data_IF_727390027209
#
_entry.id   IF_727390027209
#
_cell.length_a   1.000
_cell.length_b   1.000
_cell.length_c   1.000
_cell.angle_alpha   90.00
_cell.angle_beta   90.00
_cell.angle_gamma   90.00
#
_symmetry.space_group_name_H-M   'P 1'
#
loop_
_entity.id
_entity.type
_entity.pdbx_description
1 polymer ?
#
# COMPACT_ATOMS: atom_id res chain seq x y z
N UNK A 1 20.53 0.19 8.49
CA UNK A 1 20.52 1.80 7.97
C UNK A 1 19.06 1.54 8.05
N UNK A 2 18.16 0.66 9.41
CA UNK A 2 17.00 1.50 9.45
C UNK A 2 16.74 2.75 10.14
N UNK A 3 15.95 3.26 9.59
CA UNK A 3 15.07 4.67 10.60
C UNK A 3 14.77 4.55 11.36
N UNK A 4 14.45 5.37 11.98
CA UNK A 4 13.38 5.93 13.53
C UNK A 4 12.89 7.14 12.96
N UNK A 5 11.09 6.65 13.60
CA UNK A 5 10.44 7.63 12.83
C UNK A 5 10.07 8.55 14.65
N UNK A 6 9.64 10.10 14.51
CA UNK A 6 9.68 10.95 13.10
C UNK A 6 11.02 11.48 12.97
N UNK A 7 11.44 11.43 11.79
CA UNK A 7 12.22 11.82 10.62
C UNK A 7 12.42 12.68 9.40
N UNK A 8 13.43 13.73 9.36
CA UNK A 8 13.65 14.15 8.10
C UNK A 8 14.91 13.18 7.23
N UNK A 9 14.70 12.78 6.27
CA UNK A 9 15.41 12.37 5.58
C UNK A 9 16.48 13.46 4.74
N UNK A 10 17.51 12.80 4.44
CA UNK A 10 18.71 13.93 3.72
C UNK A 10 17.94 15.07 2.20
N UNK A 11 16.78 14.55 1.91
CA UNK A 11 16.23 15.09 1.01
C UNK A 11 15.21 16.17 1.50
N UNK A 12 15.06 16.16 2.44
CA UNK A 12 13.96 16.89 3.28
C UNK A 12 12.63 16.03 3.27
N UNK A 13 12.60 15.11 2.83
CA UNK A 13 11.36 13.97 3.19
C UNK A 13 10.85 14.13 4.13
N UNK A 14 9.73 13.76 5.07
CA UNK A 14 9.09 13.91 5.98
C UNK A 14 8.72 12.19 6.43
N UNK A 15 9.32 11.33 7.45
CA UNK A 15 8.86 10.36 7.64
C UNK A 15 8.41 10.64 8.89
N UNK A 16 7.04 10.24 9.33
CA UNK A 16 5.93 10.51 10.53
C UNK A 16 5.88 9.12 11.48
N UNK A 17 5.94 7.94 10.59
CA UNK A 17 5.53 6.46 11.08
C UNK A 17 6.58 6.08 10.17
N UNK A 18 6.92 4.58 10.91
CA UNK A 18 7.88 3.44 10.16
C UNK A 18 7.65 1.91 10.60
N UNK A 19 6.89 1.10 10.27
CA UNK A 19 7.36 0.10 9.95
C UNK A 19 7.83 -1.12 9.72
N UNK A 20 8.82 -0.87 8.96
CA UNK A 20 9.76 -1.48 7.96
C UNK A 20 10.28 -2.80 9.05
N UNK A 21 11.18 -2.19 10.18
CA UNK A 21 11.51 -3.07 11.21
C UNK A 21 10.40 -4.31 11.86
N UNK A 22 9.33 -4.09 12.43
CA UNK A 22 8.27 -5.38 12.07
C UNK A 22 7.79 -5.97 10.80
N UNK A 23 7.90 -5.34 9.49
CA UNK A 23 7.64 -6.29 8.66
C UNK A 23 8.68 -7.08 8.06
N UNK A 24 9.94 -6.78 8.56
CA UNK A 24 11.57 -7.64 8.69
C UNK A 24 11.31 -8.43 9.25
N UNK A 25 10.90 -8.46 10.79
CA UNK A 25 10.72 -9.47 12.00
C UNK A 25 9.72 -10.22 11.28
N UNK A 26 8.38 -9.59 10.77
CA UNK A 26 7.34 -10.88 10.56
C UNK A 26 7.77 -11.87 9.62
N UNK A 27 8.04 -11.63 8.75
CA UNK A 27 8.55 -12.29 6.98
C UNK A 27 9.48 -12.99 7.78
N UNK A 28 10.60 -13.15 8.84
CA UNK A 28 11.71 -13.69 8.90
C UNK A 28 11.12 -14.66 9.35
N UNK A 29 10.15 -14.70 10.66
CA UNK A 29 9.89 -15.70 11.45
C UNK A 29 8.62 -16.31 10.44
N UNK A 30 7.43 -16.09 10.02
CA UNK A 30 6.57 -16.60 9.14
C UNK A 30 7.76 -17.69 8.22
N UNK A 31 8.53 -16.91 7.54
CA UNK A 31 9.22 -17.70 6.25
C UNK A 31 10.49 -18.76 6.82
N UNK A 32 10.64 -18.71 8.04
CA UNK A 32 11.20 -19.51 8.94
C UNK A 32 12.88 -19.16 7.91
N UNK A 33 13.17 -17.94 7.69
CA UNK A 33 14.37 -17.03 6.75
C UNK A 33 15.57 -17.74 7.29
N UNK A 34 16.32 -17.64 8.66
CA UNK A 34 17.27 -18.30 8.98
C UNK A 34 18.08 -19.36 9.11
N UNK A 35 16.93 -20.55 9.22
CA UNK A 35 16.85 -21.49 9.06
C UNK A 35 17.04 -22.52 7.88
N UNK A 36 15.95 -21.81 6.30
CA UNK A 36 15.80 -21.56 5.40
C UNK A 36 16.97 -21.40 4.14
N UNK A 37 17.28 -20.45 4.66
CA UNK A 37 18.34 -19.37 3.71
C UNK A 37 19.76 -20.14 3.09
N UNK A 38 19.90 -20.52 1.81
CA UNK A 38 21.31 -20.46 1.30
C UNK A 38 21.28 -22.13 1.57
N UNK A 39 19.90 -22.95 2.40
CA UNK A 39 19.97 -24.54 2.59
C UNK A 39 19.30 -24.77 1.89
N UNK A 40 18.64 -24.51 1.21
CA UNK A 40 17.47 -25.26 0.48
C UNK A 40 17.75 -26.88 -0.02
N UNK A 41 17.43 -27.54 0.08
CA UNK A 41 17.48 -28.64 -0.56
C UNK A 41 17.11 -28.17 -1.87
N UNK A 42 18.23 -29.33 -3.02
CA UNK A 42 17.73 -29.64 -4.47
C UNK A 42 16.76 -30.49 -4.32
N UNK A 43 15.52 -29.72 -4.78
CA UNK A 43 14.46 -30.61 -5.40
C UNK A 43 14.95 -32.33 -5.74
N UNK A 44 13.77 -33.04 -6.16
CA UNK A 44 13.58 -33.74 -6.87
C UNK A 44 14.85 -33.98 -8.27
N UNK A 45 15.42 -34.44 -8.79
CA UNK A 45 15.88 -34.68 -9.80
C UNK A 45 16.88 -32.99 -10.28
N UNK A 46 16.19 -31.99 -11.24
CA UNK A 46 16.57 -31.36 -12.01
C UNK A 46 16.11 -29.91 -11.54
N UNK A 47 15.48 -30.11 -10.12
CA UNK A 47 14.32 -28.99 -9.51
C UNK A 47 15.55 -28.27 -8.62
N UNK A 48 15.21 -27.03 -8.29
CA UNK A 48 16.25 -26.51 -7.62
C UNK A 48 15.58 -25.43 -6.65
N UNK A 49 15.42 -25.15 -5.56
CA UNK A 49 14.71 -24.43 -4.55
C UNK A 49 15.42 -23.17 -4.16
N UNK A 50 14.88 -22.02 -4.23
CA UNK A 50 15.55 -21.17 -3.09
C UNK A 50 14.55 -20.19 -2.62
N UNK A 51 14.87 -18.97 -1.58
CA UNK A 51 14.31 -18.16 -1.03
C UNK A 51 15.08 -16.65 -1.00
N UNK A 52 14.06 -15.85 -1.18
CA UNK A 52 14.42 -14.56 -1.97
C UNK A 52 13.76 -13.57 -0.10
N UNK A 53 14.48 -12.41 -0.32
CA UNK A 53 14.01 -11.60 -0.06
C UNK A 53 13.87 -9.88 -0.35
N UNK A 54 13.05 -9.02 -0.40
CA UNK A 54 13.21 -8.04 -0.81
C UNK A 54 12.30 -6.94 0.38
N UNK A 55 12.68 -5.40 0.43
CA UNK A 55 11.50 -4.78 0.94
C UNK A 55 11.69 -3.71 0.35
N UNK A 56 10.32 -2.57 0.38
CA UNK A 56 9.81 -1.21 -0.52
C UNK A 56 9.45 -0.51 0.71
N UNK A 57 8.86 0.86 -0.11
CA UNK A 57 8.63 2.17 0.24
C UNK A 57 7.29 2.71 -0.20
N UNK A 58 5.92 3.02 -0.09
CA UNK A 58 5.61 3.77 -1.13
C UNK A 58 5.01 4.93 -0.33
N UNK A 59 4.15 5.86 -1.32
CA UNK A 59 3.38 7.24 -0.61
C UNK A 59 2.40 6.80 -0.60
N UNK A 60 1.66 7.51 0.18
CA UNK A 60 0.29 7.32 0.22
C UNK A 60 -0.68 8.69 -0.06
N UNK A 61 -0.91 8.87 -1.45
CA UNK A 61 -0.85 9.66 -1.87
C UNK A 61 0.16 10.66 -2.19
N UNK A 62 0.56 11.76 -3.69
CA UNK A 62 1.31 12.88 -3.80
C UNK A 62 0.86 13.67 -3.23
N UNK A 63 1.70 14.70 -2.59
CA UNK A 63 1.69 15.67 -1.99
C UNK A 63 1.04 17.58 -2.48
N UNK A 64 2.37 16.80 -3.58
CA UNK A 64 2.33 17.41 -5.09
C UNK A 64 1.78 17.15 -6.30
N UNK A 65 0.94 16.68 -6.94
CA UNK A 65 0.22 16.06 -7.81
C UNK A 65 0.89 16.97 -9.10
N UNK A 66 0.58 16.46 -10.47
CA UNK A 66 0.83 16.45 -11.80
C UNK A 66 0.27 17.47 -12.21
N UNK A 67 -1.07 17.60 -11.68
CA UNK A 67 -2.46 18.14 -12.43
C UNK A 67 -2.87 19.11 -11.52
N UNK A 68 -2.48 19.23 -10.14
CA UNK A 68 -2.78 20.23 -9.26
C UNK A 68 -2.97 22.02 -9.50
N UNK A 69 -3.78 22.16 -9.53
CA UNK A 69 -3.99 23.62 -9.48
C UNK A 69 -4.45 24.84 -8.73
N UNK A 70 -4.29 24.24 -7.38
CA UNK A 70 -4.06 25.04 -5.94
C UNK A 70 -5.50 24.22 -5.55
N UNK A 71 -6.19 23.78 -5.67
CA UNK A 71 -7.53 23.49 -5.19
C UNK A 71 -7.17 22.23 -4.05
N UNK A 72 -8.11 21.74 -3.11
CA UNK A 72 -7.72 20.46 -2.56
C UNK A 72 -7.48 19.48 -2.54
N UNK A 73 -6.97 18.93 -2.31
CA UNK A 73 -6.73 17.32 -2.72
C UNK A 73 -7.53 16.82 -3.57
N UNK A 74 -8.18 16.35 -1.92
CA UNK A 74 -9.58 15.72 -1.89
C UNK A 74 -11.22 16.69 -1.32
N UNK A 75 -12.20 16.72 -1.74
CA UNK A 75 -13.23 16.78 -1.60
C UNK A 75 -14.78 15.74 -1.02
N UNK A 76 -15.10 15.63 -0.14
CA UNK A 76 -16.07 15.29 -0.05
C UNK A 76 -17.25 16.33 0.38
N UNK A 77 -18.29 16.06 0.41
CA UNK A 77 -19.53 16.25 0.26
C UNK A 77 -20.71 15.36 0.89
N UNK A 78 -20.95 15.64 2.10
CA UNK A 78 -22.37 14.76 3.05
C UNK A 78 -23.46 15.37 3.35
N UNK A 79 -24.49 14.71 2.45
CA UNK A 79 -26.14 15.50 2.59
C UNK A 79 -26.50 14.15 3.64
N UNK A 80 -27.42 15.13 4.25
CA UNK A 80 -28.10 14.53 5.49
C UNK A 80 -29.91 14.60 5.14
N UNK A 81 -30.28 13.16 4.82
CA UNK A 81 -31.55 12.83 4.29
C UNK A 81 -32.83 13.14 5.96
N UNK A 82 -33.89 13.57 5.38
CA UNK A 82 -34.90 13.56 6.46
C UNK A 82 -35.16 12.77 7.77
N UNK A 83 -34.90 11.25 6.55
CA UNK A 83 -34.97 9.87 7.65
C UNK A 83 -34.05 9.39 8.76
N UNK A 84 -32.54 10.47 8.60
CA UNK A 84 -31.43 10.51 9.27
C UNK A 84 -30.57 10.01 8.48
N UNK A 85 -31.07 9.47 7.02
CA UNK A 85 -30.00 8.59 6.31
C UNK A 85 -28.82 9.70 5.85
N UNK A 86 -27.52 9.05 5.58
CA UNK A 86 -26.49 9.64 5.59
C UNK A 86 -25.42 9.62 4.08
N UNK A 87 -26.01 10.72 2.97
CA UNK A 87 -25.35 10.01 1.86
C UNK A 87 -23.83 10.66 1.38
N UNK A 88 -23.18 10.30 1.31
CA UNK A 88 -21.65 10.83 1.45
C UNK A 88 -21.17 10.53 -0.24
N UNK A 89 -21.34 11.49 -0.69
CA UNK A 89 -20.79 12.11 -2.31
C UNK A 89 -19.50 11.91 -2.48
N UNK A 90 -18.91 11.34 -3.33
CA UNK A 90 -17.03 11.03 -3.49
C UNK A 90 -16.75 10.88 -4.84
N UNK A 91 -15.99 11.94 -5.41
CA UNK A 91 -15.27 12.13 -7.09
C UNK A 91 -14.44 10.45 -6.68
N UNK A 92 -13.91 9.98 -5.61
CA UNK A 92 -12.83 8.96 -5.46
C UNK A 92 -13.58 7.64 -6.10
N UNK A 93 -13.55 6.76 -7.46
CA UNK A 93 -13.82 5.49 -8.04
C UNK A 93 -13.46 4.42 -7.44
N UNK A 94 -14.28 3.84 -6.88
CA UNK A 94 -14.30 2.32 -6.20
C UNK A 94 -14.21 1.37 -7.38
N UNK A 95 -12.72 1.09 -7.71
CA UNK A 95 -12.36 -0.33 -8.67
C UNK A 95 -12.01 -1.56 -8.00
N UNK A 96 -12.62 -1.47 -7.16
CA UNK A 96 -12.45 -3.08 -6.54
C UNK A 96 -11.59 -3.14 -5.47
N UNK A 97 -10.68 -1.66 -4.99
CA UNK A 97 -10.19 -1.67 -3.92
C UNK A 97 -10.97 -1.16 -2.37
N UNK A 98 -12.43 -1.38 -2.32
CA UNK A 98 -12.92 -1.33 -1.22
C UNK A 98 -12.99 0.27 -0.64
N UNK A 99 -12.98 1.34 -1.54
CA UNK A 99 -12.74 3.00 -1.07
C UNK A 99 -13.94 3.32 -0.35
N UNK A 100 -15.04 2.96 -1.50
CA UNK A 100 -16.91 3.05 -0.94
C UNK A 100 -16.56 2.80 0.78
N UNK A 101 -16.82 1.65 1.02
CA UNK A 101 -16.55 0.69 2.37
C UNK A 101 -15.67 1.69 3.28
N UNK A 102 -14.49 1.96 2.80
CA UNK A 102 -13.60 2.70 4.13
C UNK A 102 -13.92 4.13 4.01
N UNK A 103 -15.01 5.11 3.05
CA UNK A 103 -15.33 6.30 3.59
C UNK A 103 -16.49 6.26 4.37
N UNK A 104 -17.42 4.82 4.14
CA UNK A 104 -18.64 4.80 4.90
C UNK A 104 -18.40 4.52 6.06
N UNK A 105 -17.14 3.61 6.68
CA UNK A 105 -16.80 3.25 7.84
C UNK A 105 -16.02 4.79 8.37
N UNK A 106 -15.32 5.65 7.81
CA UNK A 106 -14.38 6.64 8.20
C UNK A 106 -15.86 7.69 8.67
N UNK A 107 -17.10 8.11 8.06
CA UNK A 107 -17.66 8.64 8.05
C UNK A 107 -18.82 8.30 9.76
N UNK A 108 -19.12 6.86 9.64
CA UNK A 108 -20.30 6.02 10.76
C UNK A 108 -19.06 6.68 11.81
N UNK A 109 -17.75 6.21 11.94
CA UNK A 109 -16.92 6.42 13.26
C UNK A 109 -17.14 7.95 13.93
N UNK A 110 -16.99 8.96 12.61
CA UNK A 110 -16.78 10.35 13.37
C UNK A 110 -17.93 10.14 14.14
N UNK A 111 -19.26 10.20 13.53
CA UNK A 111 -20.88 10.55 13.96
C UNK A 111 -20.97 9.49 14.92
N UNK A 112 -20.44 8.64 15.03
CA UNK A 112 -21.01 7.41 16.12
C UNK A 112 -22.30 6.42 15.91
N UNK A 113 -22.09 6.60 14.75
CA UNK A 113 -23.36 5.94 14.07
C UNK A 113 -23.57 4.59 13.41
N UNK A 114 -24.47 4.02 12.92
CA UNK A 114 -24.40 2.43 12.56
C UNK A 114 -24.32 2.69 10.81
N UNK A 115 -23.25 1.59 10.63
CA UNK A 115 -22.93 1.72 9.42
C UNK A 115 -23.74 1.69 8.24
N UNK A 116 -24.78 0.93 8.88
CA UNK A 116 -26.10 0.64 7.98
C UNK A 116 -26.75 2.49 7.10
N UNK A 117 -26.29 3.27 8.32
CA UNK A 117 -26.68 4.57 7.84
C UNK A 117 -25.96 5.74 6.64
N UNK A 118 -25.09 4.82 6.33
CA UNK A 118 -24.17 5.20 5.42
C UNK A 118 -23.90 5.19 4.26
N UNK A 119 -24.52 5.28 3.55
CA UNK A 119 -24.51 5.43 1.78
C UNK A 119 -23.30 6.19 1.18
N UNK A 120 -22.70 5.45 0.27
CA UNK A 120 -21.55 5.97 -0.58
C UNK A 120 -21.94 6.16 -1.63
N UNK A 121 -21.95 7.75 -2.32
CA UNK A 121 -22.17 7.29 -3.84
C UNK A 121 -21.19 7.66 -4.77
N UNK A 122 -20.66 7.50 -5.67
CA UNK A 122 -19.15 7.69 -6.70
C UNK A 122 -19.87 7.45 -8.14
N UNK A 123 -18.85 7.67 -9.04
CA UNK A 123 -19.19 7.53 -10.01
C UNK A 123 -20.33 8.28 -11.03
N UNK A 124 -20.64 9.48 -10.63
CA UNK A 124 -20.96 10.23 -11.15
C UNK A 124 -21.21 11.29 -11.41
N UNK A 125 -20.45 11.86 -12.22
CA UNK A 125 -19.77 13.13 -12.36
C UNK A 125 -20.42 14.63 -12.36
N UNK A 126 -21.73 14.34 -12.48
CA UNK A 126 -22.72 15.75 -12.09
C UNK A 126 -23.45 15.99 -10.70
N UNK A 127 -22.76 14.70 -10.02
CA UNK A 127 -23.18 15.33 -8.46
C UNK A 127 -22.10 15.04 -7.42
N UNK A 128 -21.23 14.29 -8.26
CA UNK A 128 -19.98 13.97 -7.22
C UNK A 128 -18.96 15.17 -7.16
N UNK A 129 -18.15 15.44 -5.83
CA UNK A 129 -17.26 16.58 -6.29
C UNK A 129 -15.98 15.88 -7.07
N UNK A 130 -15.41 16.85 -7.81
CA UNK A 130 -13.94 16.58 -8.57
C UNK A 130 -13.05 15.70 -7.59
N UNK A 131 -12.12 14.47 -8.13
CA UNK A 131 -11.60 13.30 -7.70
C UNK A 131 -10.28 13.51 -9.00
N UNK A 132 -9.09 13.43 -8.10
CA UNK A 132 -7.97 13.57 -9.02
C UNK A 132 -7.36 12.25 -9.33
N UNK A 133 -8.76 11.16 -9.03
CA UNK A 133 -8.41 9.75 -9.99
C UNK A 133 -7.74 8.46 -8.18
N UNK A 134 -7.81 7.48 -8.61
CA UNK A 134 -7.00 6.68 -7.54
C UNK A 134 -5.56 6.36 -7.40
N UNK A 135 -4.58 7.36 -8.37
CA UNK A 135 -3.22 7.01 -8.24
C UNK A 135 -2.50 7.04 -6.73
N UNK A 136 -1.19 6.76 -6.96
CA UNK A 136 -0.51 7.16 -6.02
C UNK A 136 -1.21 6.43 -4.16
N UNK A 137 -2.27 5.37 -4.64
CA UNK A 137 -2.64 4.48 -3.50
C UNK A 137 -3.22 6.17 -2.68
N UNK A 138 -3.75 7.22 -3.12
CA UNK A 138 -4.05 7.90 -1.85
C UNK A 138 -5.96 8.36 -1.02
N UNK A 139 -6.69 7.09 -1.98
CA UNK A 139 -7.62 7.11 -0.98
C UNK A 139 -8.05 7.50 -0.14
N UNK A 140 -7.75 6.07 0.39
CA UNK A 140 -7.42 6.44 2.06
C UNK A 140 -7.37 6.99 2.61
N UNK A 141 -6.11 7.64 2.39
CA UNK A 141 -5.15 9.12 3.26
C UNK A 141 -5.48 10.17 3.46
N UNK A 142 -6.34 10.79 1.65
CA UNK A 142 -6.62 11.86 1.48
C UNK A 142 -8.21 11.95 1.24
N UNK A 143 -8.62 10.86 0.89
CA UNK A 143 -9.91 11.39 0.79
C UNK A 143 -10.54 11.13 2.09
N UNK A 144 -9.95 9.88 2.64
CA UNK A 144 -10.68 9.16 4.12
C UNK A 144 -10.38 10.49 5.33
N UNK A 145 -9.48 11.35 4.82
CA UNK A 145 -8.92 12.74 5.65
C UNK A 145 -10.40 13.71 5.15
N UNK A 146 -10.78 14.08 4.17
CA UNK A 146 -11.64 14.89 3.80
C UNK A 146 -13.13 14.39 4.12
N UNK A 147 -13.42 12.93 4.03
CA UNK A 147 -14.53 12.30 4.94
C UNK A 147 -14.60 12.78 6.15
N UNK A 148 -13.69 12.39 6.91
CA UNK A 148 -13.38 13.06 8.11
C UNK A 148 -14.18 14.34 8.34
N UNK A 149 -13.41 15.10 8.02
CA UNK A 149 -13.68 16.85 7.91
C UNK A 149 -14.79 17.34 7.44
N UNK A 150 -15.70 16.02 6.40
CA UNK A 150 -17.32 16.39 6.33
C UNK A 150 -17.74 16.12 7.92
N UNK A 151 -17.66 14.58 7.70
CA UNK A 151 -18.40 14.39 9.22
C UNK A 151 -18.24 15.13 10.02
N UNK A 152 -17.23 15.47 10.31
CA UNK A 152 -17.17 16.68 11.93
C UNK A 152 -18.07 18.09 11.19
N UNK A 153 -17.98 18.57 10.27
CA UNK A 153 -18.76 19.51 10.00
C UNK A 153 -20.40 19.24 9.81
N UNK A 154 -20.68 18.09 9.56
CA UNK A 154 -21.74 17.55 9.83
C UNK A 154 -22.18 17.80 11.20
N UNK A 155 -21.24 16.95 12.38
CA UNK A 155 -21.23 16.86 13.64
C UNK A 155 -21.44 18.02 14.28
N UNK A 156 -20.93 19.01 14.01
CA UNK A 156 -20.96 20.28 14.23
C UNK A 156 -22.44 20.72 13.93
N UNK A 157 -23.13 20.69 13.14
CA UNK A 157 -24.43 21.21 12.55
C UNK A 157 -25.34 20.49 13.29
N UNK A 158 -25.38 18.94 13.45
CA UNK A 158 -25.97 18.21 14.58
C UNK A 158 -25.81 19.01 16.05
N UNK A 159 -24.55 18.93 16.55
CA UNK A 159 -24.39 20.09 17.58
C UNK A 159 -25.08 20.25 18.22
N UNK A 160 -25.11 21.69 17.12
CA UNK A 160 -26.16 23.05 17.25
C UNK A 160 -26.95 22.83 17.24
N UNK A 161 -27.86 21.90 16.96
CA UNK A 161 -29.66 21.83 17.12
C UNK A 161 -29.50 20.69 17.61
N UNK A 162 -28.92 20.06 18.49
CA UNK A 162 -29.43 19.34 19.65
C UNK A 162 -29.07 20.06 20.95
N UNK A 163 -28.28 21.36 21.01
CA UNK A 163 -27.94 22.58 21.93
C UNK A 163 -29.19 23.22 21.67
N UNK A 164 -29.74 23.66 20.77
CA UNK A 164 -31.17 24.61 20.47
C UNK A 164 -32.21 23.81 21.31
N UNK A 165 -32.12 22.60 20.92
CA UNK A 165 -33.47 21.87 21.44
C UNK A 165 -33.60 21.61 22.80
N UNK A 166 -32.32 21.59 23.46
CA UNK A 166 -32.06 21.13 25.30
C UNK A 166 -31.95 22.23 25.75
N UNK A 167 -31.50 23.23 24.92
CA UNK A 167 -31.72 25.01 25.98
C UNK A 167 -30.08 25.27 26.46
N UNK A 168 -29.19 24.09 25.53
CA UNK A 168 -27.69 24.39 26.60
C UNK A 168 -26.97 25.36 25.46
N UNK A 169 -25.40 25.24 25.83
CA UNK A 169 -24.48 25.58 24.74
C UNK A 169 -23.96 24.33 24.02
N UNK A 170 -23.83 24.44 22.61
CA UNK A 170 -22.80 23.50 21.90
C UNK A 170 -21.70 22.71 22.50
N UNK A 171 -21.07 23.14 23.75
CA UNK A 171 -19.76 22.83 24.42
C UNK A 171 -20.89 22.18 25.07
N UNK A 172 -21.26 22.01 25.68
CA UNK A 172 -21.72 21.09 26.84
C UNK A 172 -22.82 19.28 26.17
N UNK A 173 -22.71 19.59 24.94
CA UNK A 173 -23.66 18.65 24.29
C UNK A 173 -22.53 17.36 24.27
N UNK A 174 -23.03 16.60 24.82
CA UNK A 174 -22.29 14.98 24.71
C UNK A 174 -22.58 13.77 23.31
N UNK A 175 -22.32 13.80 22.34
CA UNK A 175 -22.50 12.59 21.61
C UNK A 175 -21.89 11.31 21.73
N UNK A 176 -22.93 10.30 22.35
CA UNK A 176 -22.69 9.09 22.76
C UNK A 176 -23.45 8.23 21.72
N UNK A 177 -22.97 7.96 20.65
CA UNK A 177 -23.29 6.93 19.46
C UNK A 177 -24.82 7.75 18.73
N UNK A 178 -25.83 7.21 18.68
CA UNK A 178 -27.07 7.93 18.56
C UNK A 178 -27.92 8.69 19.84
N UNK A 179 -27.21 9.26 20.77
CA UNK A 179 -27.68 9.56 21.94
C UNK A 179 -26.90 11.37 22.31
N UNK A 180 -27.58 12.24 22.19
CA UNK A 180 -27.04 13.46 22.67
C UNK A 180 -27.82 13.84 23.55
N UNK A 181 -27.02 14.79 24.81
CA UNK A 181 -27.09 14.69 26.08
C UNK A 181 -26.64 16.36 26.08
N UNK A 182 -27.02 17.28 27.17
CA UNK A 182 -26.99 17.99 27.54
C UNK A 182 -26.01 17.90 29.19
N UNK A 183 -24.84 17.78 29.33
CA UNK A 183 -24.49 17.00 30.72
C UNK A 183 -24.83 16.52 31.15
N UNK A 184 -25.77 16.55 32.90
CA UNK A 184 -25.72 15.34 33.59
C UNK A 184 -27.37 14.96 33.93
N UNK A 185 -28.13 15.61 32.47
CA UNK A 185 -29.30 15.92 32.42
C UNK A 185 -29.69 14.28 31.89
N UNK A 186 -30.82 13.55 32.91
CA UNK A 186 -31.41 12.36 32.60
C UNK A 186 -31.87 12.17 31.62
N UNK A 187 -32.70 13.33 30.52
CA UNK A 187 -33.10 13.51 29.37
C UNK A 187 -32.19 13.36 28.07
N UNK A 188 -31.56 12.83 27.00
CA UNK A 188 -31.18 13.63 25.83
C UNK A 188 -32.18 13.25 24.75
N UNK A 189 -31.67 13.49 23.58
CA UNK A 189 -32.15 13.38 22.06
C UNK A 189 -31.74 12.24 21.21
N UNK A 190 -32.40 11.84 20.88
CA UNK A 190 -32.07 10.53 19.94
C UNK A 190 -31.55 11.61 18.47
N UNK A 191 -30.70 10.72 17.48
CA UNK A 191 -30.13 11.34 16.46
C UNK A 191 -31.04 11.45 15.55
N UNK A 192 -32.38 10.88 15.26
CA UNK A 192 -33.73 11.66 14.21
C UNK A 192 -33.92 12.46 15.15
N UNK A 193 -34.13 13.16 16.61
CA UNK A 193 -34.95 13.87 16.97
C UNK A 193 -33.86 15.20 16.82
N UNK A 194 -32.70 14.91 16.92
CA UNK A 194 -31.52 15.91 16.72
C UNK A 194 -31.89 16.47 14.31
N UNK A 195 -31.60 15.35 13.75
CA UNK A 195 -31.73 14.98 12.68
C UNK A 195 -33.09 16.49 12.21
N UNK A 196 -34.57 16.01 12.75
CA UNK A 196 -35.34 16.87 12.58
C UNK A 196 -35.75 18.22 13.24
N UNK A 197 -34.54 18.38 14.30
CA UNK A 197 -34.37 19.89 14.33
C UNK A 197 -33.27 20.37 13.60
N UNK A 198 -32.52 19.62 13.48
CA UNK A 198 -31.30 20.67 11.90
C UNK A 198 -32.03 21.17 11.03
N UNK A 199 -33.28 20.12 10.44
CA UNK A 199 -33.89 20.39 9.41
C UNK A 199 -34.87 21.44 9.23
N UNK A 200 -35.27 21.92 10.49
CA UNK A 200 -36.61 23.04 10.33
C UNK A 200 -36.46 24.29 9.71
N UNK A 201 -35.03 24.40 9.87
CA UNK A 201 -34.84 26.00 9.48
C UNK A 201 -33.96 25.80 7.90
N UNK A 202 -33.98 24.88 7.28
CA UNK A 202 -33.59 24.61 6.20
C UNK A 202 -33.76 23.64 5.01
N UNK A 203 -34.48 22.75 5.64
CA UNK A 203 -35.32 21.59 4.93
C UNK A 203 -34.38 20.10 3.94
N UNK A 204 -32.69 20.73 4.06
CA UNK A 204 -32.12 19.81 3.33
C UNK A 204 -30.18 20.40 4.27
N UNK A 205 -29.67 19.39 4.29
CA UNK A 205 -28.26 20.02 4.73
C UNK A 205 -27.40 19.10 4.11
N UNK A 206 -26.43 20.19 3.43
CA UNK A 206 -25.29 19.24 2.83
C UNK A 206 -23.58 20.57 3.27
N UNK A 207 -23.20 19.31 3.58
CA UNK A 207 -21.62 19.81 4.17
C UNK A 207 -20.70 19.15 2.98
N UNK A 208 -19.76 20.21 3.24
CA UNK A 208 -18.23 19.78 2.57
C UNK A 208 -16.87 19.58 3.43
N UNK A 209 -16.45 18.53 3.23
CA UNK A 209 -14.98 18.25 3.94
C UNK A 209 -13.85 18.52 2.80
N UNK A 210 -12.82 18.62 3.10
CA UNK A 210 -11.28 18.92 2.22
C UNK A 210 -10.12 18.61 3.11
N UNK A 211 -9.37 17.51 2.13
CA UNK A 211 -7.95 17.60 2.66
C UNK A 211 -6.81 18.68 1.63
N UNK A 212 -6.01 19.07 2.58
CA UNK A 212 -5.04 19.53 1.61
C UNK A 212 -3.60 18.84 2.32
N UNK A 213 -2.57 18.68 1.72
CA UNK A 213 -1.30 18.13 2.37
C UNK A 213 -0.53 19.67 2.75
N UNK A 214 0.23 19.58 3.56
CA UNK A 214 1.27 20.96 3.98
C UNK A 214 2.06 21.07 3.08
N UNK A 215 2.69 22.69 2.85
CA UNK A 215 3.82 22.27 1.95
C UNK A 215 5.06 21.96 2.86
N UNK A 216 5.25 21.55 3.43
CA UNK A 216 6.43 20.69 3.70
C UNK A 216 6.34 19.38 3.53
N UNK A 217 5.47 18.92 3.56
CA UNK A 217 5.40 17.43 2.50
C UNK A 217 5.81 17.70 1.28
N UNK A 218 6.45 18.84 0.68
CA UNK A 218 6.00 18.46 -1.07
C UNK A 218 7.77 18.15 -1.35
N UNK A 219 8.59 18.15 -0.49
CA UNK A 219 10.03 17.59 -0.63
C UNK A 219 10.81 18.98 -0.75
N UNK A 220 11.48 19.33 0.35
CA UNK A 220 12.41 20.88 -0.35
C UNK A 220 13.57 21.11 -1.18
N UNK A 221 14.38 21.97 -0.92
CA UNK A 221 15.24 22.59 -2.21
C UNK A 221 16.15 21.31 -2.88
N UNK A 222 16.36 20.25 -1.53
CA UNK A 222 17.15 19.17 -2.35
C UNK A 222 16.58 17.91 -2.95
N UNK A 223 15.11 17.55 -3.00
CA UNK A 223 14.61 16.90 -3.83
C UNK A 223 14.44 16.86 -5.08
N UNK A 224 15.05 15.89 -5.86
CA UNK A 224 15.28 15.73 -7.12
C UNK A 224 14.73 15.00 -7.36
N UNK A 225 13.15 14.34 -7.02
CA UNK A 225 12.16 13.30 -7.31
C UNK A 225 11.90 13.63 -8.80
N UNK A 226 10.47 12.74 -8.38
CA UNK A 226 9.66 13.31 -9.45
C UNK A 226 8.91 13.70 -9.77
N UNK A 227 8.02 14.55 -10.55
CA UNK A 227 7.41 15.95 -11.03
C UNK A 227 6.26 15.81 -9.33
N UNK A 228 5.97 14.71 -8.83
CA UNK A 228 4.88 14.83 -8.31
C UNK A 228 5.15 14.68 -6.59
N UNK A 229 6.70 15.05 -6.59
CA UNK A 229 6.88 15.09 -4.55
C UNK A 229 6.71 14.14 -3.96
N UNK A 230 7.00 14.44 -2.82
CA UNK A 230 6.60 13.62 -1.45
C UNK A 230 5.44 13.43 -1.04
N UNK A 231 5.52 12.52 0.29
CA UNK A 231 3.93 12.48 0.83
C UNK A 231 3.97 12.92 2.39
N UNK A 232 2.64 13.01 2.73
CA UNK A 232 2.43 12.96 4.15
C UNK A 232 2.66 11.39 5.17
N UNK A 233 2.69 10.63 4.25
CA UNK A 233 2.77 9.58 4.92
C UNK A 233 3.22 8.67 4.13
N UNK A 234 4.44 7.31 4.49
CA UNK A 234 5.11 6.04 3.74
C UNK A 234 4.29 5.33 4.52
N UNK A 235 4.18 4.49 3.47
CA UNK A 235 4.07 2.76 3.67
C UNK A 235 5.45 2.18 3.69
N UNK A 236 5.37 0.92 4.07
CA UNK A 236 6.50 -0.09 4.43
C UNK A 236 5.96 -1.10 3.93
N UNK A 237 7.06 -2.33 3.19
CA UNK A 237 6.64 -3.53 2.88
C UNK A 237 7.79 -4.26 3.09
N UNK A 238 7.49 -5.63 3.69
CA UNK A 238 8.97 -6.65 3.02
C UNK A 238 8.11 -7.67 3.15
N UNK A 239 9.30 -8.89 1.71
CA UNK A 239 8.38 -9.77 1.23
C UNK A 239 9.36 -10.64 1.42
N UNK A 240 9.03 -12.29 1.36
CA UNK A 240 10.11 -13.09 0.95
C UNK A 240 9.08 -14.17 0.31
N UNK A 241 10.34 -14.76 -0.98
CA UNK A 241 9.68 -15.25 -2.20
C UNK A 241 10.52 -16.57 -2.13
N UNK A 242 9.26 -17.48 -1.69
CA UNK A 242 9.86 -19.13 -2.54
C UNK A 242 10.16 -19.32 -3.50
N UNK A 243 10.71 -19.78 -4.26
CA UNK A 243 10.61 -20.26 -5.95
C UNK A 243 11.35 -21.80 -5.39
N UNK A 244 10.87 -22.83 -6.87
CA UNK A 244 11.79 -23.92 -8.08
C UNK A 244 11.38 -23.95 -8.70
N UNK A 245 12.90 -23.74 -9.62
CA UNK A 245 13.41 -23.36 -10.21
C UNK A 245 13.68 -24.90 -10.91
N UNK A 246 13.08 -25.43 -12.34
CA UNK A 246 13.51 -26.38 -13.17
C UNK A 246 14.38 -25.89 -14.03
N UNK A 247 15.83 -26.35 -13.90
CA UNK A 247 17.05 -26.46 -14.43
C UNK A 247 17.10 -26.48 -15.81
N UNK A 248 16.12 -27.86 -16.38
CA UNK A 248 16.21 -28.45 -17.60
C UNK A 248 15.23 -27.54 -18.63
N UNK A 249 14.45 -26.51 -18.38
CA UNK A 249 13.47 -25.89 -18.80
C UNK A 249 13.46 -24.59 -18.92
N UNK A 250 13.80 -24.35 -17.63
CA UNK A 250 13.59 -22.78 -17.51
C UNK A 250 12.64 -22.70 -16.73
N UNK A 251 12.04 -23.01 -16.48
CA UNK A 251 10.33 -22.85 -15.56
C UNK A 251 10.52 -22.31 -13.85
N UNK A 252 9.82 -21.28 -13.67
CA UNK A 252 10.31 -20.77 -12.04
C UNK A 252 8.90 -21.11 -11.86
N UNK A 253 8.51 -21.69 -10.69
CA UNK A 253 7.07 -21.59 -10.06
C UNK A 253 7.36 -21.10 -8.38
N UNK A 254 6.66 -19.97 -7.97
CA UNK A 254 6.42 -19.35 -7.17
C UNK A 254 5.80 -20.50 -6.15
N UNK A 255 6.53 -20.82 -5.52
CA UNK A 255 5.95 -21.99 -4.19
C UNK A 255 5.01 -21.05 -3.00
N UNK A 256 5.95 -19.93 -2.72
CA UNK A 256 4.79 -19.04 -1.65
C UNK A 256 4.82 -18.00 -1.25
N UNK A 257 4.81 -16.94 -1.12
CA UNK A 257 5.29 -15.35 -0.98
C UNK A 257 4.49 -15.26 0.80
N UNK A 258 5.31 -14.73 1.72
CA UNK A 258 5.26 -14.07 2.45
C UNK A 258 5.37 -12.64 2.45
N UNK A 259 4.39 -11.41 3.20
CA UNK A 259 4.31 -10.53 2.60
C UNK A 259 3.74 -9.59 4.17
N UNK A 260 4.86 -8.59 4.43
CA UNK A 260 4.18 -7.93 5.72
C UNK A 260 3.87 -6.43 5.04
N UNK A 261 3.14 -5.83 5.38
CA UNK A 261 2.74 -4.27 4.95
C UNK A 261 2.19 -3.55 6.27
N UNK A 262 2.83 -2.39 6.33
CA UNK A 262 2.67 -1.24 7.25
C UNK A 262 2.00 -0.29 6.69
N UNK A 263 0.27 -0.61 7.02
CA UNK A 263 -0.58 0.77 6.61
C UNK A 263 -0.48 1.20 7.20
N UNK A 264 -0.15 1.56 8.18
CA UNK A 264 -0.31 2.41 9.75
C UNK A 264 -1.81 2.17 10.55
N UNK A 265 -2.64 1.71 10.12
CA UNK A 265 -3.77 1.64 10.56
C UNK A 265 -4.66 0.90 9.89
N UNK A 266 -5.34 -0.43 9.87
CA UNK A 266 -6.40 -1.19 8.90
C UNK A 266 -7.17 -1.09 9.25
N UNK A 267 -7.90 0.21 8.81
CA UNK A 267 -9.47 0.51 8.82
C UNK A 267 -10.69 -1.10 8.48
N UNK A 268 -10.07 -1.65 7.43
CA UNK A 268 -10.81 -2.89 6.87
C UNK A 268 -9.66 -3.94 6.74
N UNK A 269 -9.18 -4.97 7.69
CA UNK A 269 -8.13 -5.66 7.20
C UNK A 269 -8.49 -6.50 6.31
N UNK A 270 -9.66 -7.24 5.90
CA UNK A 270 -10.08 -8.36 4.91
C UNK A 270 -9.90 -6.95 3.53
N UNK A 271 -10.11 -5.70 3.35
CA UNK A 271 -9.49 -4.94 2.49
C UNK A 271 -8.36 -4.84 1.97
N UNK A 272 -7.02 -4.65 3.21
CA UNK A 272 -5.97 -4.82 3.00
C UNK A 272 -5.28 -6.00 2.80
N UNK A 273 -5.75 -7.18 3.37
CA UNK A 273 -5.08 -8.10 3.01
C UNK A 273 -5.82 -8.47 1.62
N UNK A 274 -6.52 -8.20 1.07
CA UNK A 274 -6.75 -8.40 -0.67
C UNK A 274 -6.18 -7.25 -1.12
N UNK A 275 -6.16 -6.15 -0.93
CA UNK A 275 -4.91 -5.16 -1.76
C UNK A 275 -3.18 -5.28 -1.71
N UNK A 276 -2.89 -6.34 -0.70
CA UNK A 276 -1.48 -6.55 -0.70
C UNK A 276 -1.52 -8.20 -1.20
N UNK A 277 -2.51 -8.88 -1.46
CA UNK A 277 -2.22 -9.74 -2.28
C UNK A 277 -2.31 -9.65 -4.01
N UNK A 278 -3.43 -8.78 -4.18
CA UNK A 278 -3.58 -8.21 -5.47
C UNK A 278 -2.17 -7.48 -6.29
N UNK A 279 -1.46 -6.92 -4.53
CA UNK A 279 0.03 -5.88 -5.40
C UNK A 279 0.62 -6.98 -5.78
N UNK A 280 1.00 -8.07 -4.60
CA UNK A 280 1.86 -9.26 -5.08
C UNK A 280 1.63 -9.74 -6.69
N UNK A 281 0.40 -10.02 -6.64
CA UNK A 281 0.24 -11.11 -7.69
C UNK A 281 0.23 -10.11 -9.43
N UNK A 282 0.25 -8.30 -9.23
CA UNK A 282 0.33 -7.87 -10.28
C UNK A 282 2.05 -7.79 -10.23
N UNK A 283 2.92 -7.78 -9.34
CA UNK A 283 4.35 -7.89 -8.81
C UNK A 283 4.57 -8.91 -9.55
N UNK A 284 4.06 -10.14 -10.01
CA UNK A 284 3.99 -11.59 -10.09
C UNK A 284 3.83 -11.62 -11.97
N UNK A 285 2.82 -10.94 -12.23
CA UNK A 285 2.78 -10.46 -13.71
C UNK A 285 4.11 -9.44 -14.30
N UNK A 286 4.41 -8.74 -13.81
CA UNK A 286 5.31 -7.98 -14.30
C UNK A 286 6.73 -8.63 -14.34
N UNK A 287 6.90 -9.53 -13.15
CA UNK A 287 7.94 -10.65 -12.92
C UNK A 287 8.70 -11.31 -14.08
N UNK A 288 7.37 -12.17 -14.24
CA UNK A 288 7.38 -13.45 -15.01
C UNK A 288 7.26 -13.33 -16.38
N UNK A 289 5.95 -12.56 -16.98
CA UNK A 289 4.77 -12.73 -17.83
C UNK A 289 4.42 -11.45 -18.66
N UNK A 290 4.38 -10.78 -18.09
CA UNK A 290 3.89 -9.32 -18.59
C UNK A 290 4.86 -8.31 -19.63
N UNK A 291 4.98 -8.41 -21.19
CA UNK A 291 5.97 -7.64 -21.64
C UNK A 291 5.25 -6.78 -22.90
N UNK A 292 5.52 -5.15 -22.31
CA UNK A 292 5.43 -4.80 -23.78
C UNK A 292 6.45 -4.45 -24.59
N UNK A 293 6.22 -5.36 -26.06
CA UNK A 293 7.33 -5.45 -26.99
C UNK A 293 6.96 -4.54 -27.80
N UNK A 294 7.67 -4.31 -28.44
CA UNK A 294 7.60 -2.96 -29.79
C UNK A 294 8.75 -3.87 -30.94
N UNK A 295 8.17 -3.78 -32.36
CA UNK A 295 9.01 -4.06 -33.11
C UNK A 295 8.98 -2.88 -34.33
N UNK A 296 10.28 -2.41 -34.83
CA UNK A 296 10.23 -0.83 -35.47
C UNK A 296 9.52 0.04 -35.08
N UNK A 297 8.97 0.40 -33.62
CA UNK A 297 8.27 1.56 -32.93
C UNK A 297 6.84 1.01 -32.88
N UNK A 298 6.20 -0.22 -33.89
CA UNK A 298 5.00 -0.85 -33.17
C UNK A 298 4.56 -1.81 -32.50
N UNK A 299 3.61 -1.68 -31.70
CA UNK A 299 3.33 -2.19 -30.33
C UNK A 299 2.79 -3.92 -30.63
N UNK A 300 3.81 -4.89 -30.54
CA UNK A 300 3.18 -6.27 -30.97
C UNK A 300 2.38 -7.35 -30.12
N UNK A 301 2.33 -6.55 -28.75
CA UNK A 301 1.96 -7.28 -27.44
C UNK A 301 0.41 -6.39 -26.81
N UNK A 302 -0.20 -5.75 -28.00
CA UNK A 302 -1.23 -5.02 -28.08
C UNK A 302 -2.88 -6.03 -27.59
N UNK A 303 -2.80 -6.94 -27.60
CA UNK A 303 -3.67 -7.59 -26.94
C UNK A 303 -3.46 -8.58 -25.75
N UNK A 304 -4.50 -8.93 -25.24
CA UNK A 304 -4.22 -10.17 -24.36
C UNK A 304 -4.27 -11.53 -24.80
N UNK A 305 -3.92 -11.53 -25.54
CA UNK A 305 -2.92 -12.95 -25.73
C UNK A 305 -1.77 -13.01 -25.63
N UNK A 306 -1.00 -11.99 -25.97
CA UNK A 306 0.10 -11.77 -26.14
C UNK A 306 0.69 -10.98 -24.83
N UNK A 307 -0.04 -9.97 -24.45
CA UNK A 307 0.67 -9.21 -23.11
C UNK A 307 -0.52 -10.63 -22.11
N UNK A 308 0.57 -11.36 -21.46
CA UNK A 308 -0.24 -12.50 -20.69
C UNK A 308 -0.33 -11.66 -19.30
N UNK A 309 -1.37 -11.44 -18.90
CA UNK A 309 -1.75 -11.48 -17.56
C UNK A 309 -1.86 -12.49 -17.10
N UNK A 310 -1.59 -12.97 -16.20
CA UNK A 310 -1.51 -14.32 -15.06
C UNK A 310 -3.28 -14.84 -14.41
N UNK A 311 -3.60 -15.46 -14.47
CA UNK A 311 -4.83 -16.41 -14.14
C UNK A 311 -4.79 -16.70 -12.91
N UNK A 312 -5.92 -16.74 -11.83
CA UNK A 312 -6.34 -17.02 -10.99
C UNK A 312 -5.42 -18.74 -10.70
N UNK A 313 -5.06 -19.46 -11.31
CA UNK A 313 -4.71 -20.65 -11.42
C UNK A 313 -3.03 -20.30 -11.19
N UNK A 314 -2.13 -19.06 -11.51
CA UNK A 314 -0.70 -19.13 -11.74
C UNK A 314 -0.46 -18.32 -10.16
N UNK A 315 -1.99 -17.63 -9.14
CA UNK A 315 -1.55 -17.13 -8.16
C UNK A 315 -1.10 -18.42 -6.98
N UNK A 316 0.46 -17.96 -6.50
CA UNK A 316 0.47 -18.57 -5.32
C UNK A 316 0.10 -18.69 -4.35
N UNK A 317 0.38 -19.36 -3.38
CA UNK A 317 -0.16 -18.82 -1.37
C UNK A 317 0.74 -17.98 -1.54
N UNK A 318 -0.48 -17.10 -0.54
CA UNK A 318 0.32 -15.62 -0.11
C UNK A 318 -0.38 -15.29 1.13
N UNK A 319 0.38 -15.43 2.18
CA UNK A 319 0.70 -14.97 3.70
C UNK A 319 0.61 -13.98 3.67
N UNK A 320 -0.62 -13.15 4.44
CA UNK A 320 0.14 -11.22 4.72
C UNK A 320 0.14 -10.97 6.22
N UNK A 321 0.94 -10.29 6.32
CA UNK A 321 1.03 -9.72 7.86
C UNK A 321 0.96 -8.32 7.74
N UNK A 322 -0.12 -7.84 8.63
CA UNK A 322 -0.41 -7.09 8.34
C UNK A 322 -0.06 -5.63 9.90
N UNK A 323 1.06 -4.76 9.52
CA UNK A 323 1.78 -3.68 10.56
C UNK A 323 0.90 -2.55 10.91
N UNK A 324 0.94 -1.88 12.22
CA UNK A 324 0.40 -0.83 12.00
C UNK A 324 0.98 0.03 12.94
N UNK A 325 1.75 1.07 12.17
CA UNK A 325 2.98 2.02 12.95
C UNK A 325 1.91 3.16 12.93
N UNK A 326 0.32 3.55 13.03
CA UNK A 326 0.10 4.56 13.63
C UNK A 326 0.19 5.57 13.06
N UNK A 327 0.45 6.46 11.64
CA UNK A 327 0.84 7.77 11.21
C UNK A 327 -0.69 8.98 11.44
N UNK A 328 0.32 9.48 12.29
CA UNK A 328 -0.37 10.66 12.98
C UNK A 328 -0.86 11.45 11.81
N UNK A 329 -0.94 11.95 10.20
CA UNK A 329 -1.50 12.05 9.42
C UNK A 329 -2.58 11.43 8.92
N UNK A 330 -2.51 10.48 8.73
CA UNK A 330 -3.61 9.38 8.39
C UNK A 330 -4.70 9.41 8.93
N UNK A 331 -5.96 8.97 8.03
CA UNK A 331 -7.78 9.16 8.77
C UNK A 331 -7.41 7.72 9.65
N UNK A 332 -7.48 7.81 11.22
CA UNK A 332 -7.79 7.08 12.48
C UNK A 332 -6.33 6.32 12.17
N UNK A 333 -5.09 7.10 11.65
CA UNK A 333 -3.40 6.06 11.52
C UNK A 333 -3.26 5.38 10.62
N UNK A 334 -4.35 5.48 9.38
CA UNK A 334 -4.17 4.84 8.41
C UNK A 334 -3.34 5.03 7.25
N UNK A 335 -2.71 4.45 6.45
CA UNK A 335 -1.80 4.43 5.17
C UNK A 335 -2.42 4.34 4.18
N UNK A 336 -1.53 4.26 3.14
CA UNK A 336 -1.65 3.20 1.81
C UNK A 336 -1.53 1.53 2.14
N UNK A 337 -2.26 0.99 1.59
CA UNK A 337 -2.23 -0.70 1.30
C UNK A 337 -2.33 -0.86 -0.45
N UNK A 338 -2.34 -0.17 -0.91
CA UNK A 338 -2.61 -0.29 -2.63
C UNK A 338 -1.08 -1.23 -3.28
N UNK A 339 -0.27 0.09 -3.66
CA UNK A 339 1.19 -0.28 -4.55
C UNK A 339 2.22 -0.45 -3.59
N UNK A 340 2.59 -0.59 -2.34
CA UNK A 340 3.48 -0.47 -1.43
C UNK A 340 4.38 -1.69 -1.58
N UNK A 341 3.09 -3.31 -1.89
CA UNK A 341 3.94 -4.24 -1.61
C UNK A 341 4.40 -4.80 -2.99
N UNK A 342 4.05 -4.00 -4.31
CA UNK A 342 4.53 -4.80 -5.66
C UNK A 342 5.79 -4.14 -5.20
N UNK A 343 6.70 -3.23 -5.23
CA UNK A 343 7.77 -3.38 -5.79
C UNK A 343 8.64 -4.21 -4.94
N UNK A 344 8.70 -4.87 -3.49
CA UNK A 344 9.41 -5.52 -3.28
C UNK A 344 8.95 -7.27 -3.68
N UNK A 345 8.27 -7.32 -4.53
CA UNK A 345 7.85 -9.09 -4.71
C UNK A 345 9.08 -8.87 -6.45
N UNK A 346 9.47 -8.21 -7.82
CA UNK A 346 10.35 -8.24 -8.16
C UNK A 346 11.55 -8.75 -7.78
N UNK A 347 12.28 -7.90 -6.75
CA UNK A 347 13.52 -8.20 -6.32
C UNK A 347 13.53 -9.48 -5.52
N UNK A 348 12.89 -9.93 -4.38
CA UNK A 348 12.57 -10.83 -3.94
C UNK A 348 12.24 -12.16 -4.91
N UNK A 349 11.51 -12.33 -5.51
CA UNK A 349 11.72 -12.75 -6.44
C UNK A 349 13.25 -13.52 -7.26
N UNK A 350 13.50 -12.02 -7.58
CA UNK A 350 15.29 -12.95 -8.59
C UNK A 350 15.95 -12.76 -7.36
N UNK A 351 15.78 -12.53 -6.14
CA UNK A 351 16.98 -12.93 -5.25
C UNK A 351 16.00 -14.77 -5.21
N UNK A 352 15.43 -15.12 -5.07
CA UNK A 352 15.00 -16.52 -4.91
C UNK A 352 15.55 -17.10 -5.74
N UNK A 353 15.45 -16.87 -7.04
CA UNK A 353 15.77 -17.79 -8.38
C UNK A 353 17.69 -17.51 -7.77
N UNK A 354 18.27 -16.83 -7.63
CA UNK A 354 19.88 -16.08 -7.37
C UNK A 354 20.30 -17.49 -6.55
N UNK A 355 18.88 -17.37 -5.62
CA UNK A 355 19.49 -18.55 -4.22
C UNK A 355 19.53 -19.84 -4.81
N UNK A 356 18.26 -20.31 -5.25
CA UNK A 356 18.10 -21.78 -5.98
C UNK A 356 19.40 -22.14 -6.92
N UNK A 357 19.66 -20.88 -7.78
CA UNK A 357 20.01 -21.48 -9.49
C UNK A 357 21.86 -20.95 -9.41
N UNK A 358 22.32 -19.90 -8.19
CA UNK A 358 23.20 -19.12 -8.70
C UNK A 358 23.75 -17.97 -9.79
N UNK A 359 22.32 -17.79 -11.07
CA UNK A 359 21.55 -16.80 -11.53
C UNK A 359 21.22 -15.44 -11.29
N UNK A 360 21.56 -14.32 -11.41
CA UNK A 360 20.91 -13.20 -11.27
C UNK A 360 20.38 -12.11 -12.58
N UNK A 361 19.18 -12.14 -12.52
CA UNK A 361 18.22 -11.13 -13.37
C UNK A 361 18.14 -9.94 -12.71
N UNK A 362 18.24 -9.52 -14.05
CA UNK A 362 18.18 -7.62 -13.98
C UNK A 362 17.10 -6.60 -14.93
N UNK A 363 16.93 -7.68 -15.85
CA UNK A 363 15.65 -7.46 -16.89
C UNK A 363 14.69 -8.71 -16.28
N UNK A 364 13.45 -7.93 -16.72
CA UNK A 364 12.42 -8.62 -16.18
C UNK A 364 11.78 -8.59 -17.82
N UNK A 365 10.36 -9.41 -17.85
CA UNK A 365 10.15 -10.62 -17.26
C UNK A 365 11.29 -11.62 -17.00
N UNK A 366 11.27 -12.64 -16.44
CA UNK A 366 12.09 -12.82 -16.02
C UNK A 366 11.67 -14.69 -16.39
N UNK A 367 11.58 -14.85 -18.18
CA UNK A 367 10.78 -15.66 -18.80
C UNK A 367 11.78 -17.23 -18.80
N UNK A 368 10.53 -18.33 -18.93
CA UNK A 368 11.43 -19.66 -19.14
C UNK A 368 12.93 -19.76 -19.95
N UNK A 369 12.41 -19.01 -20.93
CA UNK A 369 13.50 -19.11 -22.02
C UNK A 369 14.86 -18.34 -21.69
N UNK A 370 14.55 -17.31 -21.23
CA UNK A 370 15.31 -16.30 -20.28
C UNK A 370 16.65 -16.87 -19.17
N UNK A 371 15.45 -17.85 -18.26
CA UNK A 371 16.38 -18.73 -17.42
C UNK A 371 16.93 -19.55 -17.83
N UNK A 372 16.57 -20.41 -18.87
CA UNK A 372 17.15 -21.50 -19.72
C UNK A 372 18.49 -21.27 -20.09
N UNK A 373 18.19 -20.08 -20.97
CA UNK A 373 19.96 -19.48 -21.68
C UNK A 373 21.16 -18.92 -20.64
N UNK A 374 20.37 -18.62 -19.46
CA UNK A 374 21.27 -17.96 -19.15
C UNK A 374 21.86 -19.52 -17.64
N UNK A 375 20.61 -20.05 -17.47
CA UNK A 375 21.88 -21.54 -16.62
C UNK A 375 22.35 -22.27 -18.01
N UNK A 376 22.26 -22.15 -19.06
CA UNK A 376 23.22 -23.27 -19.81
C UNK A 376 24.87 -21.86 -20.15
N UNK A 377 24.50 -21.12 -19.90
CA UNK A 377 25.67 -19.70 -19.70
C UNK A 377 26.65 -20.08 -18.97
N UNK A 378 25.89 -20.29 -17.56
CA UNK A 378 26.11 -20.99 -15.96
C UNK A 378 27.21 -21.78 -16.32
N UNK A 379 26.61 -23.06 -16.99
CA UNK A 379 26.97 -24.47 -16.86
C UNK A 379 28.62 -24.47 -17.55
N UNK A 380 28.27 -23.65 -19.21
CA UNK A 380 29.25 -23.49 -20.19
C UNK A 380 30.80 -22.66 -19.40
N UNK A 381 30.68 -22.07 -18.51
CA UNK A 381 31.24 -20.82 -18.09
C UNK A 381 32.09 -21.90 -16.87
N UNK A 382 31.36 -22.46 -16.49
CA UNK A 382 31.50 -24.03 -14.98
C UNK A 382 32.53 -24.55 -16.04
N UNK A 383 32.17 -25.37 -17.11
CA UNK A 383 32.90 -26.53 -17.51
C UNK A 383 34.11 -26.18 -18.00
N UNK A 384 33.94 -24.64 -18.64
CA UNK A 384 35.58 -23.85 -19.09
C UNK A 384 36.31 -23.95 -17.64
N UNK A 385 35.49 -23.30 -16.81
CA UNK A 385 36.31 -23.40 -15.68
C UNK A 385 37.11 -24.65 -15.15
N UNK A 386 36.43 -25.62 -15.19
CA UNK A 386 37.30 -26.84 -14.91
C UNK A 386 38.10 -27.42 -16.12
N UNK A 387 37.95 -27.13 -17.30
CA UNK A 387 39.15 -27.57 -17.90
C UNK A 387 40.32 -26.71 -17.93
N UNK A 388 40.39 -25.51 -17.22
CA UNK A 388 41.47 -24.84 -17.54
C UNK A 388 42.00 -25.16 -15.50
N UNK A 389 41.48 -25.72 -15.13
CA UNK A 389 41.97 -26.23 -13.32
C UNK A 389 42.45 -27.57 -13.57
N UNK A 390 42.40 -28.21 -14.98
CA UNK A 390 43.19 -29.56 -14.72
C UNK A 390 44.90 -29.18 -15.06
N UNK A 391 45.40 -28.01 -15.26
CA UNK A 391 46.78 -27.50 -15.33
C UNK A 391 47.46 -27.36 -14.32
N UNK A 392 46.52 -27.05 -13.26
CA UNK A 392 47.70 -26.35 -12.19
C UNK A 392 46.81 -25.91 -10.59
N UNK A 393 46.74 -26.04 -9.13
CA UNK A 393 46.47 -26.45 -8.62
C UNK A 393 45.69 -25.22 -8.11
N UNK A 394 44.56 -24.48 -7.58
CA UNK A 394 43.97 -23.56 -6.91
C UNK A 394 43.98 -22.97 -6.48
N UNK A 395 43.18 -21.35 -6.95
CA UNK A 395 42.89 -20.23 -6.16
C UNK A 395 41.55 -20.58 -5.46
N UNK A 396 41.01 -20.68 -4.11
CA UNK A 396 39.41 -20.83 -3.44
C UNK A 396 39.77 -19.27 -3.84
N UNK A 397 38.87 -18.63 -3.89
CA UNK A 397 38.49 -17.34 -4.11
C UNK A 397 37.37 -16.79 -5.34
N UNK A 398 36.20 -17.46 -4.53
CA UNK A 398 34.82 -17.03 -4.69
C UNK A 398 33.71 -18.03 -4.29
N UNK A 399 33.86 -18.22 -2.94
CA UNK A 399 32.87 -18.57 -1.65
C UNK A 399 33.28 -17.69 -1.21
N UNK A 400 32.08 -16.97 -0.55
CA UNK A 400 31.39 -16.04 0.56
C UNK A 400 32.36 -15.04 0.66
N UNK A 401 31.27 -14.07 0.87
CA UNK A 401 31.84 -12.63 0.60
C UNK A 401 30.50 -11.66 1.02
N UNK A 402 30.19 -11.74 2.12
CA UNK A 402 29.79 -10.83 3.10
C UNK A 402 29.95 -11.02 4.39
N UNK A 403 31.35 -10.59 4.93
CA UNK A 403 32.09 -10.78 6.58
C UNK A 403 31.42 -9.19 7.03
N UNK A 404 30.59 -10.02 8.13
CA UNK A 404 29.94 -8.75 8.67
C UNK A 404 30.67 -8.49 10.05
N UNK A 405 32.30 -8.63 9.80
CA UNK A 405 33.09 -7.37 10.46
C UNK A 405 34.09 -6.72 9.63
N UNK A 406 33.65 -5.31 9.34
CA UNK A 406 34.38 -4.72 8.90
C UNK A 406 33.64 -3.02 9.93
N UNK A 407 33.74 -2.89 11.24
CA UNK A 407 33.63 -1.72 11.60
C UNK A 407 34.75 -0.49 10.84
N UNK A 408 34.13 0.71 11.34
CA UNK A 408 34.82 1.97 11.19
C UNK A 408 35.43 2.42 10.42
N UNK A 409 34.16 3.32 9.41
CA UNK A 409 35.29 4.21 8.76
C UNK A 409 35.46 5.77 10.02
N UNK A 410 36.88 6.58 10.19
CA UNK A 410 37.20 7.13 10.47
C UNK A 410 36.28 8.51 10.14
N UNK A 411 36.07 9.62 10.90
CA UNK A 411 35.75 10.65 10.47
C UNK A 411 36.41 11.99 9.60
N UNK A 412 35.96 12.61 8.86
CA UNK A 412 36.11 13.65 8.21
C UNK A 412 35.61 14.74 8.63
N UNK A 413 35.94 16.06 9.33
CA UNK A 413 35.61 17.30 9.62
C UNK A 413 34.88 18.05 8.87
#
# INVERSE_FOLDING_TARGET
NLLSAPTFTQNDLMVNSYGLPECLDWVERESGWQARRGKMSKGKGHVSKGLGMACSHYISGASKPVNWTGEPHATVKIKLDFDGSIVVLSGAADIGQGSTTILAQSVAEVLGLDLARVRVVTGDSEVVPKDNGSYSSRVTFMVGNAAIDAAQNLKAVLIAAAARKLDAKPGEIECLGELYRAGAQDKGLTFNEVVTEALKDTGTITVTGNYSTIPESHGGKKYRGAAIGGTMGYSYSAQVVEVSVDEETGVVTVDKVWVAHDCGRALNRLTVEGQVQGSVWMGLGQAMSEETAYHEGLLVTGNMLDYRVPTIEDSPPIEVGIVESNDPHGPFGAKEAGEGSLAAFLPALTNAIADAVGVRFNDLPVTPDRVFAALEKRRRALASASSATGATGFPKQYATGIDASAGHCPGAA
#
